data_IF_318033253387
#
_entry.id   IF_318033253387
#
_cell.length_a   1.000
_cell.length_b   1.000
_cell.length_c   1.000
_cell.angle_alpha   90.00
_cell.angle_beta   90.00
_cell.angle_gamma   90.00
#
_symmetry.space_group_name_H-M   'P 1'
#
loop_
_entity.id
_entity.type
_entity.pdbx_description
1 polymer ?
#
# COMPACT_ATOMS: atom_id res chain seq x y z
N UNK A 1 14.25 -2.65 0.19
CA UNK A 1 14.04 -2.60 -1.01
C UNK A 1 14.77 -1.36 -1.72
N UNK A 2 14.86 -0.46 -2.79
CA UNK A 2 15.08 0.79 -3.24
C UNK A 2 13.57 1.08 -3.28
N UNK A 3 13.13 1.71 -2.45
CA UNK A 3 11.74 2.71 -2.07
C UNK A 3 11.55 3.50 -3.46
N UNK A 4 12.64 4.12 -4.10
CA UNK A 4 12.12 4.51 -5.45
C UNK A 4 11.79 4.09 -6.72
N UNK A 5 11.59 3.25 -6.56
CA UNK A 5 10.87 2.48 -8.03
C UNK A 5 9.05 2.31 -7.63
N UNK A 6 8.76 2.05 -6.50
CA UNK A 6 7.74 1.97 -6.37
C UNK A 6 7.06 3.24 -5.30
N UNK A 7 7.68 4.22 -5.29
CA UNK A 7 7.11 5.57 -4.49
C UNK A 7 6.55 6.35 -5.54
N UNK A 8 6.57 6.32 -6.73
CA UNK A 8 5.76 7.22 -7.90
C UNK A 8 4.62 6.34 -7.52
N UNK A 9 4.23 5.25 -7.47
CA UNK A 9 3.16 4.12 -7.82
C UNK A 9 2.47 4.58 -6.56
N UNK A 10 2.74 4.85 -5.21
CA UNK A 10 2.33 4.91 -4.05
C UNK A 10 1.86 6.41 -4.32
N UNK A 11 2.79 7.29 -4.82
CA UNK A 11 2.10 8.42 -4.87
C UNK A 11 0.84 9.09 -5.38
N UNK A 12 1.19 8.29 -6.76
CA UNK A 12 -0.55 7.99 -7.53
C UNK A 12 -1.53 7.52 -7.08
N UNK A 13 -1.31 6.41 -6.39
CA UNK A 13 -2.49 5.79 -6.15
C UNK A 13 -3.06 6.75 -4.39
N UNK A 14 -2.20 7.11 -3.65
CA UNK A 14 -2.59 7.80 -2.60
C UNK A 14 -3.33 8.93 -2.96
N UNK A 15 -2.82 9.80 -4.19
CA UNK A 15 -3.85 11.20 -4.49
C UNK A 15 -5.12 10.22 -5.18
N UNK A 16 -5.00 9.43 -6.24
CA UNK A 16 -6.17 8.86 -6.64
C UNK A 16 -7.18 8.86 -5.58
N UNK A 17 -6.78 7.80 -4.59
CA UNK A 17 -7.95 7.35 -3.53
C UNK A 17 -8.54 8.45 -2.83
N UNK A 18 -7.41 9.55 -2.01
CA UNK A 18 -7.93 10.74 -1.65
C UNK A 18 -8.76 11.23 -2.84
N UNK A 19 -8.40 12.11 -3.91
CA UNK A 19 -9.40 12.50 -4.49
C UNK A 19 -11.15 11.59 -4.61
N UNK A 20 -11.01 10.13 -4.60
CA UNK A 20 -12.08 9.88 -4.32
C UNK A 20 -13.07 9.57 -3.42
N UNK A 21 -12.13 9.81 -2.66
CA UNK A 21 -12.28 9.35 -1.10
C UNK A 21 -12.83 8.29 -0.78
N UNK A 22 -11.82 7.68 -1.06
CA UNK A 22 -11.40 5.62 -0.52
C UNK A 22 -10.71 5.71 0.40
N UNK A 23 -11.41 5.11 1.20
CA UNK A 23 -10.52 4.70 2.43
C UNK A 23 -9.88 3.53 1.85
N UNK A 24 -8.45 3.50 2.45
CA UNK A 24 -7.63 2.07 1.70
C UNK A 24 -6.61 2.11 3.03
N UNK A 25 -6.21 0.64 2.99
CA UNK A 25 -4.87 -0.05 3.99
C UNK A 25 -3.91 -0.55 2.90
N UNK A 26 -2.54 -0.52 3.01
CA UNK A 26 -2.04 -1.25 2.37
C UNK A 26 -1.37 -2.17 3.61
N UNK A 27 -1.79 -3.70 2.35
CA UNK A 27 -1.79 -5.29 3.01
C UNK A 27 -0.39 -5.84 2.13
N UNK A 28 -0.57 -7.27 2.69
CA UNK A 28 0.06 -8.07 1.78
C UNK A 28 1.69 -8.14 2.34
N UNK A 29 2.16 -8.87 1.36
CA UNK A 29 3.97 -8.44 1.55
C UNK A 29 4.84 -7.26 1.82
N UNK A 30 4.50 -6.23 1.25
CA UNK A 30 4.76 -5.34 1.08
C UNK A 30 4.37 -4.49 2.73
N UNK A 31 3.33 -4.46 2.95
CA UNK A 31 3.20 -3.98 5.07
C UNK A 31 4.16 -4.57 6.00
N UNK A 32 4.06 -6.02 5.59
CA UNK A 32 4.40 -6.97 6.05
C UNK A 32 6.32 -6.39 6.65
N UNK A 33 6.73 -6.10 5.37
CA UNK A 33 8.07 -5.95 4.87
C UNK A 33 8.48 -4.43 5.72
N UNK A 34 7.73 -3.17 5.51
CA UNK A 34 7.61 -2.53 6.46
C UNK A 34 7.85 -2.19 7.56
N UNK A 35 6.76 -3.03 8.20
CA UNK A 35 6.77 -3.59 9.93
C UNK A 35 8.52 -4.31 10.26
N UNK A 36 8.49 -4.83 9.30
CA UNK A 36 9.79 -5.87 9.88
C UNK A 36 10.97 -4.98 9.59
N UNK A 37 11.20 -3.92 8.73
CA UNK A 37 11.73 -3.16 8.56
C UNK A 37 12.40 -2.10 9.79
N UNK A 38 11.20 -1.82 10.33
CA UNK A 38 11.21 -0.98 11.35
C UNK A 38 12.01 -2.07 13.08
N UNK A 39 11.63 -3.10 12.67
CA UNK A 39 12.26 -3.80 14.00
C UNK A 39 14.11 -4.38 13.16
N UNK A 40 14.51 -3.53 12.21
CA UNK A 40 16.33 -4.40 11.15
C UNK A 40 16.14 -5.61 10.49
N UNK A 41 14.86 -6.18 10.29
CA UNK A 41 14.45 -7.56 9.88
C UNK A 41 14.68 -7.39 9.05
N UNK A 42 15.53 -8.14 7.84
CA UNK A 42 15.35 -8.47 6.50
C UNK A 42 14.22 -9.50 5.96
N UNK A 43 13.63 -8.76 5.37
CA UNK A 43 12.61 -10.39 4.73
C UNK A 43 12.40 -10.11 2.91
N UNK A 44 11.84 -10.65 2.61
CA UNK A 44 12.05 -11.04 1.28
C UNK A 44 10.78 -10.16 0.38
N UNK A 45 11.74 -9.13 -0.65
CA UNK A 45 10.87 -8.24 -1.45
C UNK A 45 10.01 -9.03 -2.15
N UNK A 46 8.76 -8.15 -2.10
CA UNK A 46 8.10 -8.87 -3.58
C UNK A 46 8.01 -7.39 -4.80
N UNK A 47 7.30 -7.61 -5.66
CA UNK A 47 7.48 -6.94 -6.90
C UNK A 47 5.73 -6.15 -7.21
N UNK A 48 5.24 -6.98 -6.30
CA UNK A 48 3.30 -6.61 -5.98
C UNK A 48 3.13 -6.14 -4.96
N UNK A 49 2.17 -4.84 -5.19
CA UNK A 49 1.36 -4.03 -4.14
C UNK A 49 0.00 -4.09 -3.74
N UNK A 50 -0.22 -5.01 -2.86
CA UNK A 50 -1.45 -5.14 -2.19
C UNK A 50 -2.28 -4.21 -1.86
N UNK A 51 -3.62 -3.41 -2.02
CA UNK A 51 -4.33 -2.69 -1.33
C UNK A 51 -5.65 -3.43 -0.77
N UNK A 52 -6.30 -2.97 0.45
CA UNK A 52 -7.31 -3.22 1.13
C UNK A 52 -7.98 -1.69 0.30
N UNK A 53 -9.51 -1.97 -0.05
CA UNK A 53 -10.22 -0.22 -0.77
C UNK A 53 -11.77 -0.56 0.01
N UNK A 54 -11.88 0.16 0.50
CA UNK A 54 -13.76 0.21 1.38
C UNK A 54 -14.44 0.55 0.16
N UNK A 55 -15.29 -0.23 -0.07
CA UNK A 55 -16.52 -0.15 -1.20
C UNK A 55 -18.05 0.11 -0.62
N UNK A 56 -18.31 1.32 -0.36
CA UNK A 56 -19.37 1.51 -0.32
C UNK A 56 -20.36 0.79 -0.63
N UNK A 57 -21.33 0.46 -0.73
CA UNK A 57 -22.69 -0.28 -1.05
C UNK A 57 -23.49 1.27 -1.10
N UNK A 58 -24.12 1.54 -2.41
CA UNK A 58 -25.01 2.51 -2.79
C UNK A 58 -26.24 2.11 -2.57
N UNK A 59 -27.10 0.96 -2.19
CA UNK A 59 -28.30 0.35 -1.99
C UNK A 59 -28.56 0.73 -0.33
N UNK A 60 -28.09 1.38 0.42
CA UNK A 60 -28.46 1.14 1.99
C UNK A 60 -28.74 2.89 2.05
#
# INVERSE_FOLDING_TARGET
MRHGELKHIFDILERSFNQLNIDFYLIGALARQVWYEKGNISFRTTKDVDYAVLVSNQDE
#
